data_IF_369481466039
#
_entry.id   IF_369481466039
#
_cell.length_a   1.000
_cell.length_b   1.000
_cell.length_c   1.000
_cell.angle_alpha   90.00
_cell.angle_beta   90.00
_cell.angle_gamma   90.00
#
_symmetry.space_group_name_H-M   'P 1'
#
loop_
_entity.id
_entity.type
_entity.pdbx_description
1 polymer ?
#
# COMPACT_ATOMS: atom_id res chain seq x y z
N UNK A 1 0.31 -32.83 -10.89
CA UNK A 1 1.48 -31.93 -10.77
C UNK A 1 2.21 -32.06 -9.20
N UNK A 2 3.00 -32.35 -8.99
CA UNK A 2 3.83 -32.82 -7.65
C UNK A 2 4.70 -31.82 -7.16
N UNK A 3 4.15 -30.95 -5.27
CA UNK A 3 4.76 -30.18 -4.84
C UNK A 3 6.05 -30.30 -5.07
N UNK A 4 6.86 -29.18 -5.21
CA UNK A 4 8.52 -29.22 -4.98
C UNK A 4 8.95 -29.85 -3.45
N UNK A 5 9.92 -30.52 -3.88
CA UNK A 5 10.54 -31.11 -2.03
C UNK A 5 11.01 -29.77 -1.01
N UNK A 6 10.70 -30.11 -0.16
CA UNK A 6 11.21 -28.82 1.11
C UNK A 6 12.60 -28.26 0.48
N UNK A 7 13.11 -27.21 0.80
CA UNK A 7 14.31 -26.40 1.29
C UNK A 7 14.73 -27.22 2.28
N UNK A 8 16.09 -27.38 2.04
CA UNK A 8 17.03 -27.09 3.44
C UNK A 8 16.34 -26.09 4.62
N UNK A 9 17.00 -26.19 5.73
CA UNK A 9 17.06 -25.33 6.56
C UNK A 9 18.21 -23.75 6.36
N UNK A 10 19.18 -24.03 5.84
CA UNK A 10 19.92 -22.62 5.42
C UNK A 10 19.44 -22.03 4.51
N UNK A 11 18.57 -22.75 3.51
CA UNK A 11 17.63 -21.97 2.71
C UNK A 11 16.55 -21.45 2.98
N UNK A 12 15.92 -22.23 3.79
CA UNK A 12 14.86 -21.56 4.33
C UNK A 12 14.70 -20.27 5.25
N UNK A 13 15.85 -20.30 6.19
CA UNK A 13 15.82 -19.43 6.73
C UNK A 13 16.47 -17.65 6.21
N UNK A 14 17.68 -18.12 5.37
CA UNK A 14 18.06 -17.09 4.17
C UNK A 14 16.71 -16.54 3.52
N UNK A 15 15.79 -17.27 3.16
CA UNK A 15 14.69 -16.83 2.23
C UNK A 15 12.98 -15.76 2.83
N UNK A 16 13.13 -16.51 3.89
CA UNK A 16 12.31 -15.99 4.70
C UNK A 16 12.32 -14.70 5.38
N UNK A 17 13.60 -14.58 6.31
CA UNK A 17 14.39 -12.93 6.20
C UNK A 17 14.42 -11.80 5.23
N UNK A 18 15.25 -12.30 4.35
CA UNK A 18 15.14 -11.84 2.99
C UNK A 18 13.78 -11.34 2.23
N UNK A 19 12.64 -12.17 2.38
CA UNK A 19 11.03 -12.16 2.04
C UNK A 19 10.55 -11.33 3.26
N UNK A 20 10.38 -11.60 4.13
CA UNK A 20 9.62 -10.77 5.42
C UNK A 20 10.21 -9.64 5.92
N UNK A 21 11.46 -9.46 6.04
CA UNK A 21 12.48 -7.83 6.53
C UNK A 21 13.15 -7.61 5.64
N UNK A 22 13.29 -8.18 3.87
CA UNK A 22 14.38 -7.60 3.21
C UNK A 22 15.95 -7.57 3.90
N UNK A 23 16.37 -7.89 4.87
CA UNK A 23 17.65 -8.33 5.28
C UNK A 23 18.02 -9.54 5.24
N UNK A 24 19.20 -9.70 5.20
CA UNK A 24 19.65 -11.41 5.47
C UNK A 24 19.41 -11.55 6.81
N UNK A 25 19.62 -12.77 7.42
CA UNK A 25 19.50 -13.56 9.00
C UNK A 25 20.90 -12.94 9.23
N UNK A 26 20.81 -12.71 10.89
CA UNK A 26 22.39 -13.34 11.36
C UNK A 26 23.18 -14.05 11.62
N UNK A 27 24.08 -14.49 12.03
CA UNK A 27 24.85 -15.61 12.20
C UNK A 27 24.21 -16.47 13.19
N UNK A 28 24.09 -15.84 14.50
CA UNK A 28 23.14 -16.11 15.63
C UNK A 28 21.67 -17.17 14.99
N UNK A 29 21.23 -16.27 14.59
CA UNK A 29 19.49 -16.66 14.03
C UNK A 29 19.86 -17.86 13.44
N UNK A 30 20.70 -18.09 12.42
CA UNK A 30 21.44 -19.28 11.51
C UNK A 30 21.46 -20.70 12.21
N UNK A 31 22.98 -20.21 13.42
CA UNK A 31 23.42 -21.53 14.16
C UNK A 31 21.68 -21.78 15.06
N UNK A 32 20.95 -20.70 15.53
CA UNK A 32 19.92 -21.18 16.36
C UNK A 32 18.87 -21.96 16.04
N UNK A 33 18.20 -21.63 14.51
CA UNK A 33 17.86 -22.74 13.78
C UNK A 33 17.78 -24.07 13.17
N UNK A 34 19.22 -23.97 13.11
CA UNK A 34 19.66 -25.32 12.91
C UNK A 34 19.76 -26.39 13.87
N UNK A 35 20.36 -25.62 14.73
CA UNK A 35 20.55 -26.63 15.97
C UNK A 35 19.09 -27.33 16.62
N UNK A 36 17.93 -26.33 16.21
CA UNK A 36 16.25 -26.21 16.95
C UNK A 36 15.69 -27.39 15.81
N UNK A 37 15.45 -28.76 16.26
CA UNK A 37 15.02 -29.83 16.14
C UNK A 37 13.75 -30.17 16.19
N UNK A 38 13.31 -29.16 16.78
CA UNK A 38 11.69 -29.41 16.81
C UNK A 38 11.06 -29.10 16.12
N UNK A 39 9.79 -29.66 15.69
CA UNK A 39 8.64 -29.45 14.78
C UNK A 39 8.35 -28.24 14.40
N UNK A 40 7.69 -27.27 14.96
CA UNK A 40 7.29 -25.68 14.66
C UNK A 40 8.98 -25.08 14.49
N UNK A 41 10.02 -24.89 14.73
CA UNK A 41 11.41 -24.31 14.43
C UNK A 41 11.30 -23.70 13.14
N UNK A 42 10.59 -24.26 11.80
CA UNK A 42 10.50 -23.21 11.05
C UNK A 42 9.50 -22.08 11.39
N UNK A 43 8.14 -22.34 12.35
CA UNK A 43 7.29 -21.61 12.61
C UNK A 43 7.65 -20.62 13.31
N UNK A 44 8.37 -20.51 14.73
CA UNK A 44 9.01 -20.09 15.29
C UNK A 44 9.95 -18.99 14.69
N UNK A 45 10.48 -19.05 13.49
CA UNK A 45 11.41 -18.26 12.82
C UNK A 45 10.71 -17.34 11.93
N UNK A 46 9.50 -17.91 11.65
CA UNK A 46 8.27 -16.67 11.37
C UNK A 46 7.24 -15.83 11.31
N UNK A 47 7.17 -16.48 12.58
CA UNK A 47 6.69 -15.60 13.80
C UNK A 47 7.01 -14.70 14.38
N UNK A 48 8.66 -14.86 14.43
CA UNK A 48 9.67 -13.73 14.79
C UNK A 48 9.84 -12.45 13.91
N UNK A 49 10.20 -13.16 13.00
CA UNK A 49 10.22 -12.29 11.49
C UNK A 49 8.96 -11.22 11.23
N UNK A 50 8.04 -11.69 11.45
CA UNK A 50 6.55 -11.26 11.67
C UNK A 50 5.97 -10.44 12.40
N UNK A 51 7.00 -10.79 13.71
CA UNK A 51 6.84 -9.33 14.89
C UNK A 51 7.76 -8.69 15.23
N UNK A 52 8.68 -8.40 14.14
CA UNK A 52 9.60 -7.25 13.65
C UNK A 52 9.31 -6.37 12.98
N UNK A 53 9.43 -5.01 13.95
CA UNK A 53 8.96 -3.73 12.97
C UNK A 53 9.86 -3.64 11.41
N UNK A 54 10.91 -4.52 11.15
CA UNK A 54 11.25 -4.30 9.71
C UNK A 54 10.17 -5.27 9.02
N UNK A 55 9.42 -5.79 9.14
CA UNK A 55 8.06 -6.63 8.63
C UNK A 55 7.48 -5.42 8.20
N UNK A 56 6.61 -4.66 8.65
CA UNK A 56 6.11 -3.25 8.16
C UNK A 56 6.92 -2.34 7.21
N UNK A 57 8.05 -2.55 7.45
CA UNK A 57 8.77 -1.52 6.46
C UNK A 57 9.05 -2.56 5.26
N UNK A 58 9.21 -3.71 4.95
CA UNK A 58 9.83 -4.39 4.19
C UNK A 58 8.15 -4.48 3.48
N UNK A 59 6.90 -4.61 3.90
CA UNK A 59 6.00 -4.98 3.19
C UNK A 59 5.24 -4.25 2.91
N UNK A 60 5.16 -2.49 3.70
CA UNK A 60 4.35 -1.38 3.60
C UNK A 60 5.65 -0.34 2.46
N UNK A 61 6.92 -0.84 1.88
CA UNK A 61 7.21 -0.40 0.57
C UNK A 61 6.39 -1.11 -0.54
N UNK A 62 6.12 -2.09 -0.54
CA UNK A 62 5.30 -2.89 -1.90
C UNK A 62 3.70 -2.46 -1.84
N UNK A 63 3.25 -2.24 -0.65
CA UNK A 63 1.82 -1.23 -1.00
C UNK A 63 2.24 0.11 -1.04
N UNK A 64 3.14 0.71 -1.00
CA UNK A 64 3.42 2.13 -1.29
C UNK A 64 3.67 2.47 -2.59
N UNK A 65 4.38 1.03 -3.34
CA UNK A 65 4.57 1.19 -5.04
C UNK A 65 2.61 1.38 -5.63
N UNK A 66 1.75 0.66 -4.84
CA UNK A 66 0.42 0.61 -5.21
C UNK A 66 0.10 1.70 -5.08
N UNK A 67 -0.21 2.22 -3.66
CA UNK A 67 -0.56 3.70 -3.36
C UNK A 67 -0.16 4.76 -4.78
N UNK A 68 1.27 4.32 -4.88
CA UNK A 68 2.00 5.50 -5.86
C UNK A 68 2.63 6.26 -4.84
N UNK A 69 3.34 6.41 -3.69
CA UNK A 69 3.80 7.61 -2.64
C UNK A 69 5.06 7.88 -3.56
N UNK A 70 4.85 9.12 -3.28
CA UNK A 70 6.03 10.17 -3.65
C UNK A 70 6.18 11.08 -2.95
N UNK A 71 7.33 11.57 -2.22
CA UNK A 71 7.82 13.04 -1.52
C UNK A 71 7.55 14.17 -2.40
N UNK A 72 7.23 14.13 -3.94
CA UNK A 72 7.09 15.33 -4.73
C UNK A 72 5.81 14.40 -5.63
N UNK A 73 5.02 16.18 -6.07
CA UNK A 73 3.62 16.35 -6.73
C UNK A 73 4.54 15.42 -8.29
N UNK A 74 5.73 15.69 -8.49
CA UNK A 74 5.67 15.50 -10.12
C UNK A 74 6.09 16.70 -10.76
N UNK A 75 6.24 17.02 -11.85
CA UNK A 75 6.16 18.21 -12.79
C UNK A 75 4.48 19.25 -12.24
N UNK A 76 4.78 20.33 -11.57
CA UNK A 76 3.67 21.31 -11.11
C UNK A 76 4.61 22.96 -11.22
N UNK A 77 3.45 23.53 -12.01
CA UNK A 77 3.31 25.03 -12.10
C UNK A 77 3.80 25.95 -11.11
N UNK A 78 4.98 26.94 -10.57
CA UNK A 78 5.11 27.85 -9.90
C UNK A 78 4.98 27.38 -8.25
N UNK A 79 4.56 26.01 -7.78
CA UNK A 79 4.54 25.40 -7.14
C UNK A 79 5.64 24.46 -6.20
N UNK A 80 5.83 24.36 -4.95
CA UNK A 80 6.62 23.73 -4.47
C UNK A 80 6.04 22.28 -4.63
N UNK A 81 7.49 21.23 -5.02
CA UNK A 81 7.39 20.27 -5.89
C UNK A 81 6.70 19.29 -4.51
N UNK A 82 7.49 19.23 -2.81
CA UNK A 82 7.41 18.61 -2.17
C UNK A 82 5.96 18.51 -1.62
N UNK A 83 5.49 17.41 -0.93
CA UNK A 83 4.47 16.94 -0.31
C UNK A 83 5.15 17.44 1.05
N UNK A 84 4.75 18.35 1.50
CA UNK A 84 5.40 18.80 2.90
C UNK A 84 5.15 17.38 4.19
N UNK A 85 3.84 16.85 3.70
CA UNK A 85 4.05 15.94 5.10
C UNK A 85 3.12 14.46 4.80
N UNK A 86 4.05 13.83 3.45
CA UNK A 86 3.99 12.73 2.52
C UNK A 86 4.46 11.51 3.56
N UNK A 87 5.68 11.92 4.18
CA UNK A 87 5.87 11.00 5.13
C UNK A 87 5.59 10.30 6.49
N UNK A 88 3.84 10.83 6.36
CA UNK A 88 3.00 10.32 7.66
C UNK A 88 2.09 9.19 7.44
N UNK A 89 2.14 9.71 5.41
CA UNK A 89 1.11 8.22 4.91
C UNK A 89 2.43 7.35 4.49
N UNK A 90 3.48 6.95 4.65
CA UNK A 90 4.43 6.28 4.90
C UNK A 90 4.31 5.49 5.99
N UNK A 91 4.48 6.64 7.41
CA UNK A 91 4.60 5.95 8.32
C UNK A 91 3.61 5.52 9.11
N UNK A 92 2.13 5.34 8.48
CA UNK A 92 1.06 4.94 8.88
C UNK A 92 0.82 3.67 8.30
N UNK A 93 1.21 3.38 6.66
CA UNK A 93 1.23 2.20 5.98
C UNK A 93 2.24 1.12 6.51
N UNK A 94 3.31 1.43 7.05
CA UNK A 94 4.68 1.04 8.08
C UNK A 94 3.92 0.53 9.37
N UNK A 95 3.26 1.36 9.74
CA UNK A 95 2.21 0.78 11.03
C UNK A 95 1.21 0.27 11.26
N UNK A 96 0.45 0.40 10.20
CA UNK A 96 -0.33 -0.62 9.67
C UNK A 96 -0.55 -2.00 9.64
N UNK A 97 0.85 -2.64 8.73
CA UNK A 97 1.35 -3.82 8.77
C UNK A 97 1.99 -4.42 10.10
N UNK A 98 2.59 -3.51 10.89
CA UNK A 98 3.29 -3.90 12.13
C UNK A 98 2.19 -3.97 13.26
N UNK A 99 0.92 -3.52 13.20
CA UNK A 99 -0.15 -3.30 14.30
C UNK A 99 -1.31 -4.22 13.58
N UNK A 100 -0.99 -5.31 12.63
CA UNK A 100 -2.01 -6.54 12.10
C UNK A 100 -3.08 -5.74 11.51
N UNK A 101 -3.16 -4.72 10.84
CA UNK A 101 -4.51 -4.05 10.83
C UNK A 101 -5.55 -4.47 10.13
N UNK A 102 -6.73 -5.07 10.57
CA UNK A 102 -7.42 -5.62 9.54
C UNK A 102 -7.53 -4.91 8.16
N UNK A 103 -7.62 -5.50 7.29
CA UNK A 103 -7.58 -5.30 5.72
C UNK A 103 -8.71 -4.28 5.27
N UNK A 104 -10.10 -5.17 5.80
CA UNK A 104 -11.30 -4.14 5.80
C UNK A 104 -11.26 -2.94 6.57
N UNK A 105 -10.82 -2.72 7.23
CA UNK A 105 -10.18 -1.42 8.14
C UNK A 105 -9.25 -0.37 7.44
N UNK A 106 -7.91 -0.72 7.33
CA UNK A 106 -7.19 -0.63 6.38
C UNK A 106 -7.39 0.09 4.93
N UNK A 107 -8.53 -0.63 4.46
CA UNK A 107 -8.87 -0.05 3.35
C UNK A 107 -9.74 1.32 2.95
N UNK A 108 -10.63 1.26 4.15
CA UNK A 108 -11.86 2.01 4.37
C UNK A 108 -11.25 3.40 5.12
N UNK A 109 -10.20 3.29 6.24
CA UNK A 109 -9.09 4.64 6.41
C UNK A 109 -8.38 5.36 5.18
N UNK A 110 -8.15 4.33 3.96
CA UNK A 110 -7.63 5.44 2.95
C UNK A 110 -8.45 6.21 2.23
N UNK A 111 -9.94 5.39 2.14
CA UNK A 111 -10.92 6.10 1.46
C UNK A 111 -11.53 6.93 2.02
N UNK A 112 -11.84 7.03 3.27
CA UNK A 112 -12.23 8.05 3.81
C UNK A 112 -12.18 7.86 5.59
N UNK A 113 -10.94 8.03 6.07
CA UNK A 113 -10.96 8.07 7.49
C UNK A 113 -11.17 9.75 8.06
N UNK A 114 -11.31 10.47 7.21
CA UNK A 114 -12.34 12.07 7.47
C UNK A 114 -13.74 11.53 7.96
N UNK A 115 -14.65 10.33 7.25
CA UNK A 115 -15.92 10.34 8.16
C UNK A 115 -15.85 9.52 8.51
N UNK A 116 -14.88 8.81 9.75
CA UNK A 116 -14.96 7.80 10.69
C UNK A 116 -14.94 8.86 12.36
N UNK A 117 -15.72 8.21 12.94
CA UNK A 117 -15.19 8.29 14.15
C UNK A 117 -14.05 7.74 15.06
N UNK A 118 -13.03 9.04 14.73
CA UNK A 118 -11.63 8.29 14.93
C UNK A 118 -11.03 8.39 16.67
N UNK A 119 -12.49 9.16 17.77
CA UNK A 119 -12.22 9.74 18.93
C UNK A 119 -10.96 10.48 19.08
N UNK A 120 -10.07 10.16 20.14
CA UNK A 120 -8.76 11.18 20.45
C UNK A 120 -7.75 11.00 19.43
N UNK A 121 -7.65 9.65 18.91
CA UNK A 121 -6.78 8.88 18.29
C UNK A 121 -7.09 9.28 16.49
N UNK A 122 -6.12 10.49 16.24
CA UNK A 122 -6.49 10.93 14.59
C UNK A 122 -5.27 11.05 13.85
N UNK A 123 -4.18 9.49 14.15
CA UNK A 123 -3.06 9.10 13.42
C UNK A 123 -4.20 8.25 12.09
N UNK A 124 -5.56 7.81 11.98
CA UNK A 124 -6.02 7.29 10.66
C UNK A 124 -6.31 8.19 9.41
N UNK A 125 -6.00 9.66 9.88
CA UNK A 125 -6.36 10.42 8.50
C UNK A 125 -5.38 10.48 7.42
N UNK A 126 -4.14 10.42 8.35
CA UNK A 126 -2.96 10.09 7.26
C UNK A 126 -2.99 9.07 6.14
N UNK A 127 -4.08 8.04 6.36
CA UNK A 127 -4.96 6.95 5.65
C UNK A 127 -5.11 7.97 3.76
N UNK A 128 -5.47 8.93 4.16
CA UNK A 128 -6.32 9.83 3.25
C UNK A 128 -4.54 9.91 2.29
N UNK A 129 -3.93 9.92 2.40
CA UNK A 129 -2.62 9.99 1.91
C UNK A 129 -2.64 9.30 0.36
N UNK A 130 -3.45 8.15 0.12
CA UNK A 130 -3.76 7.04 -0.85
C UNK A 130 -4.44 7.77 -1.77
N UNK A 131 -5.29 8.76 -1.48
CA UNK A 131 -6.06 9.46 -2.89
C UNK A 131 -5.48 10.93 -2.95
N UNK A 132 -4.83 11.67 -1.89
CA UNK A 132 -3.70 12.91 -2.16
C UNK A 132 -2.53 12.72 -2.85
N UNK A 133 -1.81 11.89 -2.41
CA UNK A 133 -0.71 11.66 -2.85
C UNK A 133 -0.50 11.21 -4.65
N UNK A 134 0.61 11.08 -5.41
CA UNK A 134 0.90 11.19 -6.46
C UNK A 134 1.33 12.06 -7.37
N UNK A 135 0.89 12.03 -8.52
CA UNK A 135 1.23 12.99 -9.49
C UNK A 135 0.37 13.79 -9.61
N UNK A 136 0.77 15.70 -9.74
CA UNK A 136 0.09 16.46 -10.31
C UNK A 136 -0.57 16.47 -11.95
N UNK A 137 0.22 16.36 -12.04
CA UNK A 137 -0.02 16.88 -14.44
C UNK A 137 0.02 17.82 -14.39
N UNK A 138 0.54 18.56 -13.93
CA UNK A 138 0.89 20.32 -13.87
C UNK A 138 -0.47 20.86 -13.72
N UNK A 139 -1.28 20.63 -12.80
CA UNK A 139 -2.58 21.06 -12.38
C UNK A 139 -3.32 20.48 -13.19
N UNK A 140 -3.79 19.48 -13.92
CA UNK A 140 -4.45 18.88 -14.47
C UNK A 140 -5.58 18.07 -14.14
N UNK A 141 -6.61 19.24 -13.57
CA UNK A 141 -7.15 18.22 -12.64
C UNK A 141 -8.10 16.80 -13.23
N UNK A 142 -8.78 16.65 -14.51
CA UNK A 142 -9.37 15.68 -15.27
C UNK A 142 -7.95 14.47 -15.04
N UNK A 143 -7.14 14.62 -15.18
CA UNK A 143 -6.00 13.97 -15.10
C UNK A 143 -5.71 13.14 -13.95
N UNK A 144 -5.67 14.04 -12.61
CA UNK A 144 -5.42 14.63 -11.21
C UNK A 144 -6.57 13.05 -10.62
N UNK A 145 -7.97 13.26 -11.32
CA UNK A 145 -8.97 12.24 -11.28
C UNK A 145 -8.60 10.86 -11.89
N UNK A 146 -8.82 11.04 -13.07
CA UNK A 146 -8.33 9.74 -13.50
C UNK A 146 -7.24 8.98 -13.09
N UNK A 147 -6.21 9.31 -12.49
CA UNK A 147 -4.99 8.99 -11.89
C UNK A 147 -5.74 8.36 -10.07
N UNK A 148 -6.68 8.97 -9.49
CA UNK A 148 -7.65 8.23 -8.51
C UNK A 148 -8.36 7.25 -8.69
N UNK A 149 -8.88 7.50 -9.88
CA UNK A 149 -9.63 6.33 -10.19
C UNK A 149 -9.17 5.23 -10.34
N UNK A 150 -7.84 5.08 -11.32
CA UNK A 150 -6.95 4.21 -11.09
C UNK A 150 -6.26 3.46 -10.32
N UNK A 151 -6.19 4.36 -9.24
CA UNK A 151 -5.26 3.63 -7.65
C UNK A 151 -6.57 2.94 -7.37
N UNK A 152 -7.78 3.39 -7.04
CA UNK A 152 -8.84 2.85 -6.29
C UNK A 152 -9.47 1.74 -7.32
N UNK A 153 -9.44 1.01 -8.57
CA UNK A 153 -9.81 0.27 -9.35
C UNK A 153 -8.44 -0.56 -9.44
N UNK A 154 -7.50 -0.12 -9.91
CA UNK A 154 -6.65 -1.35 -10.52
C UNK A 154 -5.46 -1.89 -8.71
N UNK A 155 -5.70 -0.58 -8.01
CA UNK A 155 -4.94 -0.83 -6.55
C UNK A 155 -5.61 -1.80 -6.01
N UNK A 156 -6.62 -1.69 -5.93
CA UNK A 156 -7.69 -2.50 -4.76
C UNK A 156 -8.46 -3.70 -5.62
N UNK A 157 -9.03 -3.32 -6.81
CA UNK A 157 -10.06 -4.29 -6.85
C UNK A 157 -9.43 -5.42 -8.73
N UNK A 158 -8.14 -4.88 -8.75
CA UNK A 158 -7.45 -5.61 -9.74
C UNK A 158 -7.93 -4.99 -11.12
N UNK A 159 -9.10 -4.18 -11.38
CA UNK A 159 -10.00 -4.02 -12.05
C UNK A 159 -9.20 -2.62 -13.38
N UNK A 160 -8.88 -2.71 -14.11
CA UNK A 160 -8.50 -1.47 -15.40
C UNK A 160 -9.75 -0.54 -15.67
N UNK A 161 -10.47 0.09 -14.60
CA UNK A 161 -11.64 1.31 -14.93
C UNK A 161 -11.32 1.72 -15.85
N UNK A 162 -9.82 2.78 -15.70
CA UNK A 162 -9.62 3.97 -16.58
C UNK A 162 -9.30 3.45 -18.12
N UNK A 163 -9.21 2.10 -18.89
CA UNK A 163 -9.67 2.15 -19.80
C UNK A 163 -10.67 2.46 -20.29
N UNK A 164 -11.89 2.67 -19.88
CA UNK A 164 -13.28 3.11 -20.16
C UNK A 164 -13.31 4.59 -20.52
N UNK A 165 -12.64 5.18 -20.20
CA UNK A 165 -12.61 6.47 -20.06
C UNK A 165 -12.90 7.22 -21.36
N UNK A 166 -12.35 6.44 -22.64
CA UNK A 166 -12.92 7.21 -24.27
C UNK A 166 -13.83 6.17 -25.15
N UNK A 167 -13.57 4.69 -24.45
CA UNK A 167 -14.93 3.95 -25.05
C UNK A 167 -15.14 2.60 -23.75
N UNK A 168 -16.62 1.77 -23.92
CA UNK A 168 -16.50 0.66 -22.81
C UNK A 168 -15.39 -0.64 -23.24
N UNK A 169 -15.10 -0.45 -21.52
CA UNK A 169 -14.01 -1.53 -21.64
C UNK A 169 -14.01 -2.46 -22.60
N UNK A 170 -12.40 -2.96 -23.22
CA UNK A 170 -12.27 -3.73 -24.02
C UNK A 170 -12.83 -5.07 -23.79
N UNK A 171 -12.68 -5.80 -22.65
CA UNK A 171 -13.00 -7.11 -21.86
C UNK A 171 -14.01 -7.51 -20.64
N UNK A 172 -14.07 -5.87 -20.06
CA UNK A 172 -14.71 -5.90 -18.93
C UNK A 172 -16.11 -5.41 -18.95
N UNK A 173 -17.07 -6.10 -18.46
CA UNK A 173 -18.58 -5.17 -18.30
C UNK A 173 -18.61 -3.68 -17.89
N UNK A 174 -17.34 -2.78 -18.24
CA UNK A 174 -17.49 -1.19 -17.30
C UNK A 174 -18.18 -0.78 -18.85
N UNK A 175 -18.89 0.28 -18.93
CA UNK A 175 -19.31 0.69 -19.69
C UNK A 175 -18.95 2.46 -19.48
N UNK A 176 -18.47 2.96 -20.59
CA UNK A 176 -17.84 4.63 -19.99
C UNK A 176 -18.87 5.48 -19.49
N UNK A 177 -19.84 5.47 -19.02
CA UNK A 177 -20.67 5.60 -18.29
C UNK A 177 -20.39 5.74 -16.50
N UNK A 178 -20.29 4.47 -16.35
CA UNK A 178 -19.52 3.64 -15.42
C UNK A 178 -18.63 4.69 -14.84
N UNK A 179 -17.58 4.52 -15.59
CA UNK A 179 -16.11 5.72 -15.87
C UNK A 179 -16.44 6.82 -15.12
N UNK A 180 -17.65 7.27 -16.09
CA UNK A 180 -17.55 8.86 -15.84
C UNK A 180 -18.67 9.16 -14.39
N UNK A 181 -19.22 8.16 -14.24
CA UNK A 181 -20.05 8.17 -12.41
C UNK A 181 -18.99 7.92 -11.72
N UNK A 182 -18.20 7.48 -11.69
CA UNK A 182 -16.90 7.34 -10.29
C UNK A 182 -16.20 8.85 -10.31
N UNK A 183 -16.30 9.38 -12.19
CA UNK A 183 -14.90 10.98 -12.00
C UNK A 183 -15.95 12.01 -11.21
N UNK A 184 -17.64 11.80 -11.41
CA UNK A 184 -18.40 12.71 -10.49
C UNK A 184 -18.23 12.35 -9.12
N UNK A 185 -17.83 11.22 -8.40
CA UNK A 185 -18.01 10.88 -7.35
C UNK A 185 -16.20 11.82 -6.87
N UNK A 186 -15.13 11.33 -7.54
CA UNK A 186 -13.97 11.85 -7.14
C UNK A 186 -13.62 13.21 -7.44
N UNK A 187 -14.32 14.13 -8.32
CA UNK A 187 -14.55 15.71 -8.64
C UNK A 187 -15.41 16.23 -7.69
N UNK A 188 -16.13 15.81 -7.12
CA UNK A 188 -17.08 16.29 -6.23
C UNK A 188 -16.47 16.10 -4.61
N UNK A 189 -15.35 16.84 -4.45
CA UNK A 189 -14.33 16.69 -3.45
C UNK A 189 -14.43 17.73 -2.89
N UNK A 190 -14.31 18.05 -1.98
CA UNK A 190 -13.88 19.97 -0.88
C UNK A 190 -12.55 19.77 -0.83
N UNK A 191 -11.67 20.77 -1.88
CA UNK A 191 -10.11 20.89 -1.70
C UNK A 191 -10.02 21.01 -0.04
N UNK A 192 -8.78 19.74 0.12
CA UNK A 192 -8.22 20.09 2.01
C UNK A 192 -7.25 20.91 2.10
N UNK A 193 -6.91 21.99 0.97
CA UNK A 193 -6.02 22.65 1.33
C UNK A 193 -5.83 23.79 1.98
N UNK A 194 -6.93 23.70 2.62
CA UNK A 194 -7.08 24.92 3.97
C UNK A 194 -8.10 24.01 5.47
N UNK A 195 -7.01 22.55 5.54
CA UNK A 195 -7.08 22.44 7.10
C UNK A 195 -5.76 22.28 7.59
#
# INVERSE_FOLDING_TARGET
>A
MIPSRRADKRALIRRATYDLTGLPPTPQEVEDFLADNSPDAFVKVVDRLLGSSRYGERWGRHWLDVARYADTKGYVFEEERRYAYAYTYRDYVIRAFNEDLPFNRFIIEQLAADRLDLGEDKRPLAALGFLTLGRRFLNNQPDIIDDRIDVVSRGLMGLTVTCACCHDHKYDPIPTRDYYSLYGVFACRRPTANM
#
